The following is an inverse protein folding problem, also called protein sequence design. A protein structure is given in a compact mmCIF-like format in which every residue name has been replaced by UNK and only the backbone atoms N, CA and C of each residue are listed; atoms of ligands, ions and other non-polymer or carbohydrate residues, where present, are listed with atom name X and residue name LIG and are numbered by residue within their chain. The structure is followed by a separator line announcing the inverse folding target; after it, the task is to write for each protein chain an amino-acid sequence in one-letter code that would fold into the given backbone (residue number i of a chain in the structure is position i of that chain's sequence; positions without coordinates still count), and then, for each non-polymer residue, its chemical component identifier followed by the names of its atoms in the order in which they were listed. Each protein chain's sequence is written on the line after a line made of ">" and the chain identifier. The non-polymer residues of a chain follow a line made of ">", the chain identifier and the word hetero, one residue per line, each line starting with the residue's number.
data_IF_113629451180
#
_entry.id   IF_113629451180
#
_cell.length_a   1.000
_cell.length_b   1.000
_cell.length_c   1.000
_cell.angle_alpha   90.00
_cell.angle_beta   90.00
_cell.angle_gamma   90.00
#
_symmetry.space_group_name_H-M   'P 1'
#
loop_
_entity.id
_entity.type
_entity.pdbx_description
1 polymer ?
#
# COMPACT_ATOMS: atom_id res chain seq x y z
N UNK A 1 38.12 -1.04 -11.83
CA UNK A 1 37.56 -2.61 -11.90
C UNK A 1 36.06 -2.17 -11.48
N UNK A 2 35.37 -2.77 -12.28
CA UNK A 2 33.99 -2.63 -11.57
C UNK A 2 33.90 -4.23 -10.90
N UNK A 3 33.54 -4.08 -9.94
CA UNK A 3 32.96 -4.79 -8.94
C UNK A 3 31.21 -5.51 -8.95
N UNK A 4 31.01 -6.64 -9.43
CA UNK A 4 29.27 -6.85 -9.03
C UNK A 4 29.92 -7.95 -8.15
N UNK A 5 28.02 -8.62 -7.71
CA UNK A 5 28.32 -9.75 -6.86
C UNK A 5 28.82 -10.67 -6.77
N UNK A 6 28.50 -11.07 -8.76
CA UNK A 6 28.96 -12.38 -8.62
C UNK A 6 29.91 -12.07 -9.89
N UNK A 7 30.40 -11.28 -10.73
CA UNK A 7 30.96 -11.08 -11.56
C UNK A 7 31.98 -10.30 -10.93
N UNK A 8 33.12 -9.55 -12.08
CA UNK A 8 33.62 -8.36 -12.15
C UNK A 8 33.86 -7.95 -13.48
N UNK A 9 34.32 -6.27 -13.93
CA UNK A 9 35.11 -6.71 -15.07
C UNK A 9 35.94 -5.22 -15.19
N UNK A 10 37.15 -5.31 -15.84
CA UNK A 10 38.09 -4.47 -16.38
C UNK A 10 37.14 -3.04 -16.39
N UNK A 11 37.83 -1.77 -16.60
CA UNK A 11 37.36 -0.68 -16.94
C UNK A 11 37.12 -0.34 -18.52
N UNK A 12 38.44 -0.87 -18.69
CA UNK A 12 39.29 -0.87 -20.42
C UNK A 12 38.14 -1.70 -21.31
N UNK A 13 37.36 -3.28 -20.83
CA UNK A 13 36.64 -3.77 -22.05
C UNK A 13 35.22 -2.93 -22.03
N UNK A 14 34.97 -1.89 -21.40
CA UNK A 14 34.07 -1.13 -21.67
C UNK A 14 34.29 -0.15 -23.14
N UNK A 15 35.68 0.49 -23.11
CA UNK A 15 35.96 0.96 -24.05
C UNK A 15 36.61 0.43 -25.78
N UNK A 16 37.30 -1.19 -25.36
CA UNK A 16 37.37 -1.92 -26.35
C UNK A 16 36.22 -2.55 -27.05
N UNK A 17 35.34 -2.37 -26.72
CA UNK A 17 33.62 -2.77 -27.52
C UNK A 17 33.59 -4.00 -26.78
N UNK A 18 34.07 -5.03 -26.41
CA UNK A 18 34.05 -6.15 -25.84
C UNK A 18 33.74 -6.36 -23.72
N UNK A 19 32.24 -6.29 -23.77
CA UNK A 19 32.23 -6.63 -22.04
C UNK A 19 32.73 -8.04 -21.78
N UNK A 20 33.85 -8.22 -21.46
CA UNK A 20 34.79 -9.12 -20.37
C UNK A 20 34.10 -9.20 -19.24
N UNK A 21 33.68 -9.95 -18.71
CA UNK A 21 32.89 -10.36 -17.51
C UNK A 21 33.60 -11.94 -16.58
N UNK A 22 34.73 -11.79 -15.74
CA UNK A 22 35.09 -12.68 -15.42
C UNK A 22 34.22 -12.94 -14.10
N UNK A 23 34.20 -14.17 -14.02
CA UNK A 23 33.93 -14.71 -12.57
C UNK A 23 34.66 -14.59 -11.55
N UNK A 24 34.43 -14.54 -10.51
CA UNK A 24 35.44 -14.68 -8.88
C UNK A 24 36.03 -16.36 -9.11
N UNK A 25 37.41 -16.43 -9.56
CA UNK A 25 37.36 -17.73 -9.71
C UNK A 25 38.74 -18.17 -8.42
N UNK A 26 39.61 -18.94 -8.42
CA UNK A 26 40.74 -19.68 -7.13
C UNK A 26 41.14 -18.30 -6.80
N UNK A 27 42.01 -17.63 -7.44
CA UNK A 27 42.75 -16.81 -7.26
C UNK A 27 42.38 -15.84 -6.44
N UNK A 28 41.03 -15.22 -6.78
CA UNK A 28 39.85 -13.98 -5.83
C UNK A 28 38.70 -14.96 -5.48
N UNK A 29 38.26 -15.82 -5.36
CA UNK A 29 37.94 -16.90 -4.40
C UNK A 29 38.01 -15.80 -3.06
N UNK A 30 38.62 -15.77 -2.51
CA UNK A 30 38.86 -15.53 -1.46
C UNK A 30 38.56 -14.27 -0.77
N UNK A 31 38.20 -13.30 -1.88
CA UNK A 31 37.75 -12.08 -2.23
C UNK A 31 36.44 -11.26 -2.52
N UNK A 32 35.66 -13.20 -2.84
CA UNK A 32 34.48 -12.63 -2.77
C UNK A 32 33.60 -12.18 -2.38
N UNK A 33 32.73 -12.07 -2.58
CA UNK A 33 31.46 -11.24 -1.64
C UNK A 33 30.52 -12.14 -0.90
N UNK A 34 31.20 -13.54 -0.43
CA UNK A 34 29.68 -14.30 0.12
C UNK A 34 28.50 -13.72 1.19
N UNK A 35 29.14 -13.08 2.16
CA UNK A 35 28.01 -12.29 2.99
C UNK A 35 26.90 -11.77 2.44
N UNK A 36 27.47 -10.68 1.27
CA UNK A 36 26.47 -9.58 0.13
C UNK A 36 25.80 -10.79 -0.43
N UNK A 37 26.20 -12.10 -0.84
CA UNK A 37 25.56 -12.77 -1.97
C UNK A 37 24.30 -13.46 -1.47
N UNK A 38 24.86 -13.91 0.24
CA UNK A 38 23.38 -14.33 0.86
C UNK A 38 22.57 -13.43 1.24
N UNK A 39 22.98 -12.46 1.75
CA UNK A 39 21.90 -11.53 2.09
C UNK A 39 21.26 -11.03 0.36
N UNK A 40 21.65 -10.87 -0.38
CA UNK A 40 21.01 -10.52 -1.90
C UNK A 40 20.00 -11.33 -2.51
N UNK A 41 20.32 -12.97 -1.65
CA UNK A 41 19.34 -14.27 -2.08
C UNK A 41 18.62 -14.29 -1.01
N UNK A 42 18.72 -14.20 0.33
CA UNK A 42 17.67 -13.97 1.03
C UNK A 42 16.41 -12.78 0.78
N UNK A 43 16.92 -11.85 0.50
CA UNK A 43 15.92 -10.39 0.30
C UNK A 43 15.24 -10.59 -1.23
N UNK A 44 15.36 -11.09 -1.97
CA UNK A 44 15.07 -11.94 -3.24
C UNK A 44 14.17 -13.00 -3.10
N UNK A 45 14.19 -14.61 -2.17
CA UNK A 45 13.58 -14.73 -1.33
C UNK A 45 12.18 -14.15 -0.86
N UNK A 46 12.92 -13.23 0.11
CA UNK A 46 11.58 -12.91 1.04
C UNK A 46 10.62 -11.41 0.28
N UNK A 47 11.44 -11.07 -0.83
CA UNK A 47 10.34 -10.14 -1.08
C UNK A 47 9.55 -10.87 -2.09
N UNK A 48 9.99 -12.05 -3.05
CA UNK A 48 9.32 -12.85 -3.83
C UNK A 48 8.17 -13.49 -2.77
N UNK A 49 8.28 -14.08 -1.65
CA UNK A 49 6.77 -14.84 -0.84
C UNK A 49 6.20 -13.70 -0.09
N UNK A 50 6.46 -11.69 -0.24
CA UNK A 50 5.25 -11.39 0.11
C UNK A 50 4.87 -10.67 -1.41
N UNK A 51 5.43 -10.48 -2.59
CA UNK A 51 4.64 -10.05 -3.83
C UNK A 51 3.96 -11.41 -4.16
N UNK A 52 4.16 -12.57 -3.81
CA UNK A 52 3.15 -13.86 -4.35
C UNK A 52 1.72 -13.66 -3.25
N UNK A 53 1.95 -13.66 -2.20
CA UNK A 53 0.89 -13.14 -1.29
C UNK A 53 -0.49 -12.02 -1.37
N UNK A 54 0.64 -10.71 -2.33
CA UNK A 54 -0.48 -9.63 -2.40
C UNK A 54 -0.88 -10.25 -3.89
N UNK A 55 0.10 -11.05 -4.42
CA UNK A 55 -0.27 -11.26 -5.81
C UNK A 55 -1.57 -12.26 -5.91
N UNK A 56 -1.11 -13.13 -4.99
CA UNK A 56 -2.52 -14.26 -4.36
C UNK A 56 -3.88 -13.47 -4.14
N UNK A 57 -3.23 -12.39 -3.48
CA UNK A 57 -4.96 -11.52 -2.96
C UNK A 57 -5.39 -11.17 -3.76
N UNK A 58 -4.47 -10.61 -4.67
CA UNK A 58 -5.30 -9.76 -5.79
C UNK A 58 -6.24 -10.37 -6.87
N UNK A 59 -5.80 -11.73 -7.08
CA UNK A 59 -6.40 -12.67 -8.31
C UNK A 59 -7.73 -13.21 -7.42
N UNK A 60 -7.23 -13.46 -6.16
CA UNK A 60 -8.09 -14.48 -5.41
C UNK A 60 -9.54 -13.81 -4.39
N UNK A 61 -9.05 -12.34 -4.48
CA UNK A 61 -9.29 -12.14 -3.06
C UNK A 61 -9.52 -12.34 -1.73
N UNK A 62 -9.08 -13.33 -1.71
CA UNK A 62 -9.05 -14.23 -0.15
C UNK A 62 -7.55 -13.93 0.54
N UNK A 63 -7.62 -13.50 1.22
CA UNK A 63 -6.17 -13.65 2.39
C UNK A 63 -6.12 -13.71 4.20
N UNK A 64 -5.79 -14.89 4.49
CA UNK A 64 -5.70 -15.07 5.86
C UNK A 64 -5.21 -13.78 6.31
N UNK A 65 -5.91 -13.65 7.53
CA UNK A 65 -4.68 -12.62 8.73
C UNK A 65 -3.02 -12.96 9.14
N UNK A 66 -2.99 -13.82 9.06
CA UNK A 66 -1.85 -14.63 9.45
C UNK A 66 -1.01 -14.54 8.21
N UNK A 67 -1.66 -14.92 7.25
CA UNK A 67 -0.29 -14.99 5.98
C UNK A 67 -0.51 -13.44 5.64
N UNK A 68 -1.19 -12.42 5.56
CA UNK A 68 -1.18 -10.85 5.45
C UNK A 68 -0.06 -10.48 6.58
N UNK A 69 -0.04 -10.48 7.71
CA UNK A 69 0.79 -10.02 8.64
C UNK A 69 2.28 -10.82 8.59
N UNK A 70 2.05 -12.12 8.35
CA UNK A 70 3.60 -12.84 7.73
C UNK A 70 4.17 -11.85 6.10
N UNK A 71 3.33 -11.82 5.45
CA UNK A 71 3.86 -11.32 4.11
C UNK A 71 4.32 -9.67 4.40
N UNK A 72 3.56 -9.04 5.58
CA UNK A 72 4.37 -7.66 5.81
C UNK A 72 5.80 -7.47 6.52
N UNK A 73 5.89 -8.59 7.75
CA UNK A 73 6.97 -9.11 8.29
C UNK A 73 7.93 -9.18 7.43
N UNK A 74 7.99 -10.16 6.61
CA UNK A 74 8.30 -11.15 5.52
C UNK A 74 9.36 -9.87 4.36
N UNK A 75 8.56 -8.98 4.12
CA UNK A 75 8.37 -7.50 3.15
C UNK A 75 9.59 -6.81 3.69
N UNK A 76 9.22 -6.38 5.51
CA UNK A 76 10.23 -5.55 5.84
C UNK A 76 11.47 -6.28 5.97
N UNK A 77 11.77 -7.47 6.25
CA UNK A 77 13.05 -7.93 6.02
C UNK A 77 13.77 -7.87 4.56
N UNK A 78 12.51 -8.06 3.76
CA UNK A 78 13.47 -7.64 2.02
C UNK A 78 14.37 -6.37 2.40
N UNK A 79 13.69 -5.57 2.58
CA UNK A 79 14.01 -4.50 2.75
C UNK A 79 15.43 -4.12 3.48
N UNK A 80 15.18 -4.92 5.07
CA UNK A 80 16.83 -4.84 5.84
C UNK A 80 17.78 -5.61 4.71
N UNK A 81 17.63 -7.02 4.24
CA UNK A 81 18.30 -7.80 3.76
C UNK A 81 18.97 -6.92 2.32
N UNK A 82 18.25 -6.67 1.40
CA UNK A 82 18.87 -5.92 0.35
C UNK A 82 19.80 -4.61 1.00
N UNK A 83 19.30 -3.82 2.39
CA UNK A 83 20.41 -2.86 2.82
C UNK A 83 21.24 -3.53 3.13
N UNK A 84 21.72 -4.32 3.65
CA UNK A 84 22.84 -5.19 4.08
C UNK A 84 23.34 -5.53 3.10
N UNK A 85 23.11 -5.98 1.74
CA UNK A 85 24.32 -5.99 0.98
C UNK A 85 25.39 -5.06 0.15
N UNK A 86 24.93 -4.20 1.12
CA UNK A 86 26.09 -2.96 1.41
C UNK A 86 27.44 -2.76 2.31
N UNK A 87 27.29 -4.06 2.73
CA UNK A 87 27.73 -4.33 3.38
C UNK A 87 29.29 -4.67 2.45
N UNK A 88 29.23 -5.34 1.64
CA UNK A 88 30.44 -5.42 0.42
C UNK A 88 31.39 -3.99 0.79
N UNK A 89 30.93 -2.90 0.66
CA UNK A 89 31.49 -1.81 0.71
C UNK A 89 32.32 -1.91 1.83
N UNK A 90 32.43 -2.41 3.06
CA UNK A 90 33.01 -2.71 4.27
C UNK A 90 33.82 -4.10 4.11
N UNK A 91 33.83 -4.34 2.45
CA UNK A 91 34.74 -5.91 2.86
C UNK A 91 36.02 -5.80 2.69
N UNK A 92 37.02 -6.54 2.23
CA UNK A 92 38.48 -6.63 1.93
C UNK A 92 38.56 -5.61 0.88
N UNK A 93 37.96 -6.16 -0.31
CA UNK A 93 38.31 -5.27 -1.68
C UNK A 93 38.76 -3.98 -1.04
N UNK A 94 37.38 -2.89 -0.67
CA UNK A 94 37.02 -2.16 -0.52
C UNK A 94 38.05 -1.49 0.45
N UNK A 95 38.51 -1.85 1.68
CA UNK A 95 39.46 -1.84 2.45
C UNK A 95 40.98 -1.41 1.39
N UNK A 96 41.08 -2.31 0.96
CA UNK A 96 42.63 -2.30 0.10
C UNK A 96 42.42 -1.56 -1.29
N UNK A 97 41.14 -1.07 -1.53
CA UNK A 97 41.36 -0.27 -2.75
C UNK A 97 40.08 0.72 -2.62
N UNK A 98 40.21 1.77 -3.29
CA UNK A 98 39.82 2.80 -3.07
C UNK A 98 38.38 2.87 -3.72
N UNK A 99 37.08 2.46 -2.84
CA UNK A 99 35.54 2.12 -3.66
C UNK A 99 34.90 3.41 -3.87
N UNK A 100 34.30 3.52 -5.34
CA UNK A 100 33.03 4.03 -5.23
C UNK A 100 31.84 3.75 -5.08
N UNK A 101 30.72 4.32 -5.07
CA UNK A 101 29.92 3.86 -5.12
C UNK A 101 29.10 3.50 -6.60
N UNK A 102 28.69 2.72 -7.19
CA UNK A 102 28.59 2.54 -8.19
C UNK A 102 26.96 2.11 -8.43
N UNK A 103 26.42 2.06 -9.66
CA UNK A 103 24.93 2.27 -9.81
C UNK A 103 24.64 0.85 -9.21
N UNK A 104 24.99 -0.18 -9.72
CA UNK A 104 24.21 -1.25 -8.67
C UNK A 104 24.03 -0.98 -7.64
N UNK A 105 24.63 -0.26 -6.35
CA UNK A 105 24.74 -0.19 -5.35
C UNK A 105 23.70 0.93 -5.22
N UNK A 106 23.14 2.21 -5.83
CA UNK A 106 22.17 3.19 -6.14
C UNK A 106 20.85 2.30 -6.10
N UNK A 107 20.93 1.63 -6.96
CA UNK A 107 20.10 0.42 -7.36
C UNK A 107 19.53 -0.66 -5.99
N UNK A 108 20.42 -0.36 -5.37
CA UNK A 108 19.98 -1.71 -3.91
C UNK A 108 19.48 -0.46 -3.19
N UNK A 109 20.18 0.40 -3.59
CA UNK A 109 19.58 1.74 -1.79
C UNK A 109 17.68 1.77 -2.77
N UNK A 110 17.86 2.27 -3.73
CA UNK A 110 16.86 2.57 -3.73
C UNK A 110 15.54 1.91 -3.83
N UNK A 111 15.80 0.07 -4.06
CA UNK A 111 15.28 -0.91 -4.29
C UNK A 111 14.67 -1.07 -2.44
N UNK A 112 16.01 -0.94 -1.44
CA UNK A 112 16.01 -0.99 -0.13
C UNK A 112 14.55 0.30 0.22
N UNK A 113 14.40 1.23 0.01
CA UNK A 113 13.51 2.07 0.49
C UNK A 113 12.20 1.41 -0.74
N UNK A 114 12.17 1.21 -1.58
CA UNK A 114 11.13 0.32 -1.89
C UNK A 114 10.26 -0.55 -1.54
N UNK A 115 11.09 -1.62 -1.12
CA UNK A 115 10.81 -2.55 0.04
C UNK A 115 9.99 -2.12 1.86
N UNK A 116 10.58 -1.04 2.08
CA UNK A 116 10.16 -0.19 2.98
C UNK A 116 8.70 0.56 3.02
N UNK A 117 8.90 1.16 1.77
CA UNK A 117 7.41 1.94 1.13
C UNK A 117 6.10 0.84 0.71
N UNK A 118 6.74 -0.77 0.24
CA UNK A 118 5.64 -1.24 -0.03
C UNK A 118 5.24 -2.33 1.46
N UNK A 119 6.46 -2.22 2.17
CA UNK A 119 6.10 -2.63 3.72
C UNK A 119 4.98 -2.01 4.26
N UNK A 120 5.22 -0.74 4.61
CA UNK A 120 4.59 0.48 5.00
C UNK A 120 2.54 0.44 4.28
N UNK A 121 2.67 0.18 3.05
CA UNK A 121 1.47 0.45 2.17
C UNK A 121 0.72 -1.12 2.42
N UNK A 122 1.27 -2.16 2.61
CA UNK A 122 0.69 -3.30 2.57
C UNK A 122 0.23 -3.65 4.55
N UNK A 123 0.83 -2.94 5.69
CA UNK A 123 0.56 -2.77 6.43
C UNK A 123 -1.10 -1.85 7.08
N UNK A 124 -1.13 -0.43 6.52
CA UNK A 124 -2.28 0.08 5.99
C UNK A 124 -3.66 -0.15 5.27
N UNK A 125 -3.06 -0.89 4.07
CA UNK A 125 -3.93 -1.18 3.06
C UNK A 125 -4.21 -2.92 4.07
N UNK A 126 -4.55 -3.00 4.82
CA UNK A 126 -4.89 -4.57 5.43
C UNK A 126 -6.44 -5.05 5.29
N UNK A 127 -6.47 -5.92 4.20
CA UNK A 127 -7.66 -6.31 4.02
C UNK A 127 -8.84 -6.78 5.19
N UNK A 128 -9.87 -6.07 5.18
CA UNK A 128 -11.13 -5.89 6.03
C UNK A 128 -11.60 -7.43 6.05
N UNK A 129 -11.56 -8.06 4.84
CA UNK A 129 -12.10 -9.96 4.95
C UNK A 129 -11.18 -10.65 5.86
N UNK A 130 -10.18 -10.26 6.09
CA UNK A 130 -8.83 -11.03 7.04
C UNK A 130 -9.66 -10.96 8.07
N UNK A 131 -9.63 -9.43 9.03
CA UNK A 131 -10.29 -9.07 9.78
C UNK A 131 -11.73 -10.31 10.44
N UNK A 132 -12.45 -9.97 9.83
CA UNK A 132 -14.04 -10.84 9.65
C UNK A 132 -13.63 -12.03 10.14
N UNK A 133 -13.36 -12.88 9.44
CA UNK A 133 -12.62 -14.55 9.61
C UNK A 133 -11.84 -14.68 10.76
N UNK A 134 -11.07 -13.26 11.40
CA UNK A 134 -10.21 -13.96 12.53
C UNK A 134 -11.61 -13.78 13.70
N UNK A 135 -12.67 -13.30 13.65
CA UNK A 135 -13.97 -12.64 14.60
C UNK A 135 -14.99 -14.04 14.54
N UNK A 136 -14.97 -14.51 13.14
CA UNK A 136 -16.26 -15.65 13.15
C UNK A 136 -15.46 -17.48 13.74
N UNK A 137 -13.87 -17.30 13.60
CA UNK A 137 -13.37 -18.58 14.43
C UNK A 137 -13.33 -17.99 16.25
N UNK A 138 -13.29 -16.97 16.62
CA UNK A 138 -13.33 -16.73 17.72
C UNK A 138 -14.80 -16.60 18.58
N UNK A 139 -15.79 -16.55 17.64
CA UNK A 139 -17.01 -16.82 18.25
C UNK A 139 -17.74 -18.43 18.97
N UNK A 140 -16.60 -19.09 18.75
CA UNK A 140 -17.19 -20.42 19.72
C UNK A 140 -16.90 -20.08 20.88
N UNK A 141 -16.02 -19.45 21.47
CA UNK A 141 -15.71 -19.38 22.90
C UNK A 141 -16.69 -18.08 23.62
N UNK A 142 -17.76 -17.55 23.39
CA UNK A 142 -18.61 -16.79 24.59
C UNK A 142 -18.30 -14.98 24.34
N UNK A 143 -17.78 -14.76 23.08
CA UNK A 143 -17.96 -13.16 23.38
C UNK A 143 -18.63 -12.22 22.19
N UNK A 144 -20.33 -12.16 22.38
CA UNK A 144 -20.71 -11.94 21.12
C UNK A 144 -21.12 -10.43 21.31
N UNK A 145 -21.01 -9.83 22.08
CA UNK A 145 -21.62 -8.63 22.94
C UNK A 145 -20.82 -7.10 22.22
N UNK A 146 -19.20 -7.33 21.88
CA UNK A 146 -18.45 -5.90 21.28
C UNK A 146 -18.42 -5.75 19.81
N UNK A 147 -17.98 -6.79 19.20
CA UNK A 147 -17.98 -6.71 17.84
C UNK A 147 -19.66 -6.40 17.00
N UNK A 148 -20.45 -6.71 17.95
CA UNK A 148 -21.99 -6.49 17.32
C UNK A 148 -22.09 -4.54 17.96
N UNK A 149 -21.34 -4.06 18.21
CA UNK A 149 -21.60 -2.53 18.38
C UNK A 149 -21.73 -1.57 17.29
N UNK A 150 -19.91 -1.95 17.11
CA UNK A 150 -20.06 -1.24 15.99
C UNK A 150 -20.29 -1.30 14.23
N UNK A 151 -20.91 -2.98 13.98
CA UNK A 151 -21.72 -3.49 13.07
C UNK A 151 -23.34 -3.08 13.13
N UNK A 152 -24.14 -3.10 14.37
CA UNK A 152 -25.04 -2.79 15.02
C UNK A 152 -24.91 -1.18 14.59
N UNK A 153 -23.88 -0.16 14.94
CA UNK A 153 -24.46 1.39 14.84
C UNK A 153 -24.59 1.08 13.32
N UNK A 154 -23.14 0.66 12.06
CA UNK A 154 -23.57 0.81 10.98
C UNK A 154 -24.86 0.08 10.25
N UNK A 155 -25.51 -0.67 10.83
CA UNK A 155 -26.66 -1.38 10.50
C UNK A 155 -27.97 -0.43 10.82
N UNK A 156 -27.55 0.24 11.95
CA UNK A 156 -28.84 1.15 12.26
C UNK A 156 -28.79 2.43 11.53
N UNK A 157 -27.76 2.72 11.34
CA UNK A 157 -27.64 3.91 9.95
C UNK A 157 -28.09 3.74 9.04
N UNK A 158 -27.51 2.69 8.26
CA UNK A 158 -27.95 2.45 7.36
C UNK A 158 -29.52 2.08 7.18
N UNK A 159 -30.26 1.36 7.77
CA UNK A 159 -31.74 1.03 8.28
C UNK A 159 -32.13 2.90 8.21
N UNK A 160 -31.47 3.56 9.01
CA UNK A 160 -32.43 5.09 9.28
C UNK A 160 -32.15 5.76 8.02
N UNK A 161 -31.34 5.67 7.75
CA UNK A 161 -30.89 5.92 5.98
C UNK A 161 -32.40 5.52 4.74
N UNK A 162 -32.07 4.41 4.99
CA UNK A 162 -33.21 3.57 4.22
C UNK A 162 -34.70 3.85 4.79
N UNK A 163 -34.62 4.36 6.04
CA UNK A 163 -36.05 4.90 6.62
C UNK A 163 -36.73 6.11 5.97
N UNK A 164 -35.64 7.02 5.95
CA UNK A 164 -35.66 8.11 5.43
C UNK A 164 -36.26 8.35 4.37
N UNK A 165 -35.58 8.26 2.91
CA UNK A 165 -35.62 7.65 1.82
C UNK A 165 -36.88 7.04 1.21
N UNK A 166 -37.43 6.24 2.35
CA UNK A 166 -38.64 5.58 1.99
C UNK A 166 -39.58 6.29 2.65
N UNK A 167 -39.61 6.92 3.51
CA UNK A 167 -40.26 7.75 4.34
C UNK A 167 -40.59 9.56 3.24
N UNK A 168 -39.66 9.76 2.52
CA UNK A 168 -39.90 10.60 1.23
C UNK A 168 -40.41 10.45 0.12
N UNK A 169 -40.50 9.10 -0.09
CA UNK A 169 -40.75 8.35 -0.90
C UNK A 169 -42.42 8.19 -0.88
N UNK A 170 -43.06 8.78 -0.25
CA UNK A 170 -44.56 8.78 0.15
C UNK A 170 -44.94 10.62 -0.69
N UNK A 171 -44.44 11.17 -1.02
CA UNK A 171 -44.33 12.40 -1.53
C UNK A 171 -44.46 11.88 -3.04
N UNK A 172 -45.39 11.72 -3.29
CA UNK A 172 -46.05 11.41 -4.68
C UNK A 172 -45.89 11.64 -6.14
N UNK A 173 -44.76 11.07 -6.30
CA UNK A 173 -44.23 11.30 -7.51
C UNK A 173 -45.30 11.23 -8.78
N UNK A 174 -45.36 13.13 -9.02
CA UNK A 174 -47.12 13.23 -9.39
C UNK A 174 -46.14 12.38 -11.44
N UNK A 175 -47.29 11.83 -11.50
CA UNK A 175 -47.75 10.55 -12.86
C UNK A 175 -47.12 12.14 -14.12
N UNK A 176 -46.77 11.54 -14.61
CA UNK A 176 -46.24 12.26 -16.12
C UNK A 176 -47.26 13.37 -17.16
N UNK A 177 -48.68 13.13 -16.70
CA UNK A 177 -49.88 13.41 -17.23
C UNK A 177 -50.26 14.45 -16.48
N UNK A 178 -49.69 14.87 -15.32
CA UNK A 178 -50.04 15.44 -14.02
C UNK A 178 -49.24 17.13 -14.30
N UNK A 179 -48.12 16.69 -14.50
CA UNK A 179 -46.43 17.64 -15.06
C UNK A 179 -47.33 18.34 -16.35
N UNK A 180 -47.67 17.20 -17.39
CA UNK A 180 -48.10 17.69 -18.53
C UNK A 180 -49.49 19.20 -18.09
N UNK A 181 -50.23 19.11 -17.66
CA UNK A 181 -51.51 19.84 -17.18
C UNK A 181 -51.40 21.02 -16.22
N UNK A 182 -50.25 20.92 -15.15
CA UNK A 182 -49.55 22.68 -15.04
C UNK A 182 -48.54 23.84 -15.61
N UNK A 183 -48.55 23.04 -16.68
CA UNK A 183 -47.66 23.43 -17.92
C UNK A 183 -48.49 24.59 -18.30
N UNK A 184 -50.05 24.59 -18.70
CA UNK A 184 -51.32 25.11 -18.96
C UNK A 184 -51.58 26.54 -18.49
N UNK A 185 -51.19 26.77 -17.18
CA UNK A 185 -51.75 27.76 -16.49
C UNK A 185 -50.96 29.06 -16.73
N UNK A 186 -51.79 30.23 -16.92
CA UNK A 186 -50.38 31.34 -17.01
C UNK A 186 -50.67 31.54 -16.19
N UNK A 187 -49.46 31.45 -15.21
CA UNK A 187 -48.48 32.37 -14.06
C UNK A 187 -48.83 34.47 -14.30
N UNK A 188 -50.06 34.24 -12.72
CA UNK A 188 -50.33 36.14 -12.56
C UNK A 188 -48.76 36.73 -12.42
N UNK A 189 -48.66 37.76 -13.08
CA UNK A 189 -47.25 38.43 -13.00
C UNK A 189 -47.45 39.53 -12.06
N UNK A 190 -47.37 38.87 -10.47
CA UNK A 190 -47.24 39.75 -9.61
C UNK A 190 -46.29 40.22 -9.06
N UNK A 191 -45.74 41.33 -9.77
CA UNK A 191 -44.74 41.91 -9.14
C UNK A 191 -44.58 42.16 -7.69
N UNK A 192 -43.66 41.67 -7.18
CA UNK A 192 -43.17 42.04 -5.92
C UNK A 192 -41.42 41.46 -5.58
N UNK A 193 -40.32 41.61 -6.37
CA UNK A 193 -39.36 41.13 -5.91
C UNK A 193 -38.67 41.72 -4.45
N UNK A 194 -38.38 41.20 -3.66
CA UNK A 194 -38.27 41.62 -1.95
C UNK A 194 -37.08 40.78 -2.32
N UNK A 195 -35.24 41.41 -2.24
CA UNK A 195 -34.64 40.35 -1.94
C UNK A 195 -34.12 39.94 -0.45
N UNK A 196 -33.97 39.06 -0.33
CA UNK A 196 -33.85 38.64 0.78
C UNK A 196 -32.47 38.37 0.93
N UNK A 197 -32.10 39.04 2.29
CA UNK A 197 -30.70 38.99 2.47
C UNK A 197 -30.10 37.59 3.28
N UNK A 198 -29.53 36.86 3.16
CA UNK A 198 -28.89 36.14 3.36
C UNK A 198 -27.27 36.55 3.99
N UNK A 199 -27.22 36.54 4.97
CA UNK A 199 -26.16 36.96 6.05
C UNK A 199 -26.29 35.87 7.20
N UNK A 200 -25.73 34.44 6.76
CA UNK A 200 -25.63 33.15 7.41
C UNK A 200 -23.67 33.32 7.63
N UNK A 201 -23.54 33.58 8.51
CA UNK A 201 -22.27 34.14 9.04
C UNK A 201 -21.98 32.26 9.73
N UNK A 202 -20.94 31.21 8.94
CA UNK A 202 -20.76 30.31 10.09
C UNK A 202 -19.44 30.60 10.44
N UNK A 203 -19.50 30.03 11.82
CA UNK A 203 -18.40 30.26 12.88
C UNK A 203 -18.39 28.46 12.46
N UNK A 204 -17.30 28.24 12.56
CA UNK A 204 -16.34 26.96 12.51
C UNK A 204 -16.09 26.73 14.34
N UNK A 205 -16.07 25.11 14.40
CA UNK A 205 -15.83 24.97 15.90
C UNK A 205 -14.60 25.24 16.29
N UNK A 206 -13.85 25.68 17.34
CA UNK A 206 -12.62 25.58 17.77
C UNK A 206 -12.15 24.73 18.42
N UNK A 207 -11.14 23.38 17.89
CA UNK A 207 -10.57 22.38 18.79
C UNK A 207 -9.71 23.00 20.01
N UNK A 208 -10.02 22.22 21.18
CA UNK A 208 -9.54 22.45 22.48
C UNK A 208 -8.14 22.35 22.27
N UNK A 209 -7.51 23.16 23.06
CA UNK A 209 -6.31 23.29 23.72
C UNK A 209 -6.03 21.69 25.03
N UNK A 210 -4.73 20.70 24.62
CA UNK A 210 -4.98 19.74 25.52
C UNK A 210 -3.07 19.61 25.42
#
# INVERSE_FOLDING_TARGET
>A
LHFGLWKYSPLESAFEGYTFCTKYDENYTNDAPHIARLFGGLALLSGAYSLFVLWFYLIFGIATQNTWVSAVRVCMLAGIFQGLTLIFFKGDVCSRNQCALGPGAMVSILSSIMWFVLSFELHYNMPMSAMIQGLSNRHHVGSNVMASLELADFQNGAQAYVSRVNTDSKEYIPSLNQMRRNRETPVPDDGSARPRSTTGSYRPPTVFDL
#
